data_IF_250358980457
#
_entry.id   IF_250358980457
#
_cell.length_a   1.000
_cell.length_b   1.000
_cell.length_c   1.000
_cell.angle_alpha   90.00
_cell.angle_beta   90.00
_cell.angle_gamma   90.00
#
_symmetry.space_group_name_H-M   'P 1'
#
loop_
_entity.id
_entity.type
_entity.pdbx_description
1 polymer ?
#
# COMPACT_ATOMS: atom_id res chain seq x y z
N UNK A 1 13.78 -16.46 -3.54
CA UNK A 1 12.08 -15.69 -3.02
C UNK A 1 12.32 -16.51 -1.25
N UNK A 2 11.97 -15.98 -0.27
CA UNK A 2 11.73 -16.87 0.70
C UNK A 2 10.35 -17.52 0.60
N UNK A 3 10.00 -18.56 1.09
CA UNK A 3 8.61 -19.26 0.92
C UNK A 3 8.13 -19.45 2.20
N UNK A 4 6.35 -18.87 2.41
CA UNK A 4 6.03 -18.37 3.29
C UNK A 4 4.60 -19.30 3.38
N UNK A 5 4.38 -20.50 4.40
CA UNK A 5 3.35 -21.14 4.46
C UNK A 5 1.95 -20.47 4.58
N UNK A 6 0.79 -21.06 4.35
CA UNK A 6 -0.54 -20.46 4.16
C UNK A 6 -1.09 -20.47 5.39
N UNK A 7 -0.77 -21.11 6.51
CA UNK A 7 -1.03 -20.91 7.62
C UNK A 7 -1.10 -20.00 8.41
N UNK A 8 0.52 -19.20 8.13
CA UNK A 8 1.18 -18.06 8.23
C UNK A 8 0.26 -16.46 8.05
N UNK A 9 -0.41 -16.85 7.12
CA UNK A 9 -1.58 -15.56 7.35
C UNK A 9 -2.00 -15.39 8.39
N UNK A 10 -2.92 -16.41 8.82
CA UNK A 10 -3.64 -16.79 9.64
C UNK A 10 -3.06 -16.08 11.12
N UNK A 11 -1.66 -16.32 11.08
CA UNK A 11 -0.93 -16.16 12.74
C UNK A 11 -1.14 -14.72 13.08
N UNK A 12 -1.01 -14.35 14.56
CA UNK A 12 -0.93 -13.14 14.75
C UNK A 12 0.33 -11.88 14.93
N UNK A 13 0.12 -11.17 14.41
CA UNK A 13 2.03 -10.03 14.60
C UNK A 13 1.11 -8.98 15.72
N UNK A 14 2.17 -8.09 16.21
CA UNK A 14 2.36 -7.01 17.71
C UNK A 14 2.23 -6.27 16.30
N UNK A 15 1.83 -5.12 16.27
CA UNK A 15 1.28 -4.18 15.33
C UNK A 15 0.85 -3.09 16.11
N UNK A 16 1.82 -1.79 16.18
CA UNK A 16 1.37 -0.47 16.34
C UNK A 16 -0.05 0.06 16.58
N UNK A 17 -0.60 0.25 16.82
CA UNK A 17 -2.17 0.76 16.65
C UNK A 17 -2.55 1.78 17.06
N UNK A 18 -1.91 2.62 17.95
CA UNK A 18 -1.96 3.89 18.59
C UNK A 18 -0.82 4.67 18.99
N UNK A 19 -0.60 5.19 19.88
CA UNK A 19 0.30 5.88 21.25
C UNK A 19 0.73 4.77 21.91
N UNK A 20 1.56 4.35 22.54
CA UNK A 20 2.06 3.49 23.63
C UNK A 20 0.90 2.63 22.82
N UNK A 21 0.19 2.00 21.96
CA UNK A 21 -0.80 0.64 22.02
C UNK A 21 0.00 -0.12 21.14
N UNK A 22 -0.03 -1.97 21.24
CA UNK A 22 0.30 -2.69 20.48
C UNK A 22 -0.40 -3.34 20.66
N UNK A 23 -1.13 -4.04 19.64
CA UNK A 23 -2.50 -5.09 19.56
C UNK A 23 -1.96 -6.30 18.44
N UNK A 24 -2.46 -7.22 19.12
CA UNK A 24 -1.88 -8.89 18.20
C UNK A 24 -3.08 -8.60 17.02
N UNK A 25 -2.61 -8.63 15.79
CA UNK A 25 -3.73 -8.54 14.77
C UNK A 25 -3.38 -9.20 13.56
N UNK A 26 -4.19 -10.26 12.60
CA UNK A 26 -4.20 -10.78 11.75
C UNK A 26 -3.12 -10.70 10.94
N UNK A 27 -2.13 -11.73 10.95
CA UNK A 27 -0.87 -10.78 9.58
C UNK A 27 -1.21 -10.55 7.91
N UNK A 28 -2.53 -11.22 8.05
CA UNK A 28 -3.38 -11.07 6.41
C UNK A 28 -3.75 -9.51 6.83
N UNK A 29 -4.78 -9.06 7.65
CA UNK A 29 -5.03 -7.97 8.13
C UNK A 29 -4.58 -6.44 8.04
N UNK A 30 -3.09 -6.93 8.79
CA UNK A 30 -1.69 -5.76 8.49
C UNK A 30 -1.24 -5.83 7.23
N UNK A 31 -0.70 -6.76 6.14
CA UNK A 31 -0.75 -7.27 4.97
C UNK A 31 -1.40 -6.02 3.98
N UNK A 32 -2.80 -6.27 4.69
CA UNK A 32 -3.80 -5.86 3.60
C UNK A 32 -4.28 -4.02 3.78
N UNK A 33 -3.82 -3.71 5.18
CA UNK A 33 -3.79 -2.51 5.80
C UNK A 33 -3.02 -1.83 4.89
N UNK A 34 -1.68 -2.21 4.88
CA UNK A 34 -0.14 -2.08 4.21
C UNK A 34 -0.70 -1.77 2.85
N UNK A 35 -1.20 -2.86 2.09
CA UNK A 35 -1.26 -2.52 0.57
C UNK A 35 -2.01 -1.27 0.72
N UNK A 36 -3.17 -1.53 1.18
CA UNK A 36 -4.26 -0.23 0.94
C UNK A 36 -3.66 1.04 1.54
N UNK A 37 -2.59 1.44 2.35
CA UNK A 37 -1.93 2.47 2.40
C UNK A 37 -1.75 2.78 1.59
N UNK A 38 -0.13 1.92 1.05
CA UNK A 38 0.83 2.23 -0.25
C UNK A 38 -0.58 2.83 -1.72
N UNK A 39 -1.40 1.93 -1.83
CA UNK A 39 -2.27 2.54 -2.95
C UNK A 39 -3.07 4.19 -2.43
N UNK A 40 -3.00 4.37 -1.51
CA UNK A 40 -3.63 5.55 -1.00
C UNK A 40 -2.74 6.57 -1.37
N UNK A 41 -1.50 6.63 -0.80
CA UNK A 41 -0.32 7.27 -0.54
C UNK A 41 0.46 7.52 -2.57
N UNK A 42 0.21 6.10 -2.90
CA UNK A 42 0.63 6.20 -4.46
C UNK A 42 -0.11 7.46 -5.24
N UNK A 43 -1.28 7.50 -4.97
CA UNK A 43 -2.61 8.36 -5.34
C UNK A 43 -2.59 9.82 -4.78
N UNK A 44 -1.85 9.88 -3.77
CA UNK A 44 -1.54 11.04 -3.35
C UNK A 44 -0.10 11.87 -4.03
N UNK A 45 0.33 11.02 -4.44
CA UNK A 45 2.21 11.11 -5.42
C UNK A 45 1.53 11.84 -5.45
N UNK A 46 0.57 10.94 -7.28
CA UNK A 46 0.47 11.10 -8.53
C UNK A 46 -0.29 13.12 -8.52
N UNK A 47 -0.87 13.20 -7.37
CA UNK A 47 -1.38 14.61 -7.30
C UNK A 47 -0.12 15.64 -7.45
N UNK A 48 1.01 15.30 -6.57
CA UNK A 48 2.14 16.08 -6.18
C UNK A 48 2.80 16.03 -7.59
N UNK A 49 2.87 15.48 -8.30
CA UNK A 49 4.06 15.15 -9.38
C UNK A 49 2.83 16.09 -10.53
N UNK A 50 1.63 15.84 -10.70
CA UNK A 50 0.85 17.26 -11.40
C UNK A 50 1.29 18.88 -10.75
N UNK A 51 1.29 18.90 -9.59
CA UNK A 51 1.00 20.36 -9.14
C UNK A 51 2.30 20.63 -9.29
N UNK A 52 3.60 19.48 -9.64
CA UNK A 52 4.94 19.92 -9.47
C UNK A 52 5.11 19.93 -11.17
N UNK A 53 4.37 20.09 -11.92
CA UNK A 53 4.37 19.65 -13.52
C UNK A 53 5.29 18.91 -13.86
N UNK A 54 5.64 17.79 -13.33
CA UNK A 54 6.21 16.16 -13.74
C UNK A 54 5.27 15.49 -14.52
N UNK A 55 5.21 14.32 -15.10
CA UNK A 55 4.42 13.67 -15.66
C UNK A 55 4.00 12.99 -14.91
N UNK A 56 2.51 12.38 -14.81
CA UNK A 56 1.99 11.65 -14.10
C UNK A 56 2.24 10.32 -14.67
N UNK A 57 2.53 9.63 -13.86
CA UNK A 57 2.14 7.66 -14.92
C UNK A 57 0.91 6.95 -15.22
N UNK A 58 0.90 6.04 -16.02
CA UNK A 58 -0.08 5.22 -15.91
C UNK A 58 -0.31 3.95 -14.33
N UNK A 59 -1.24 4.31 -13.94
CA UNK A 59 -1.35 3.32 -12.47
C UNK A 59 -3.15 2.30 -12.76
N UNK A 60 -3.46 2.39 -12.87
CA UNK A 60 -5.12 1.78 -13.03
C UNK A 60 -5.83 2.16 -14.36
N UNK A 61 -4.93 2.38 -15.09
CA UNK A 61 -5.33 2.92 -16.33
C UNK A 61 -4.50 4.39 -16.95
N UNK A 62 -5.01 4.76 -18.42
CA UNK A 62 -3.76 5.79 -19.27
C UNK A 62 -4.39 7.23 -18.36
N UNK A 63 -3.26 8.26 -17.61
CA UNK A 63 -3.07 9.43 -17.52
C UNK A 63 -3.26 10.14 -18.61
N UNK A 64 -2.97 11.40 -17.98
CA UNK A 64 -3.29 12.65 -19.54
C UNK A 64 -1.87 12.55 -19.96
N UNK A 65 -0.75 12.20 -19.18
CA UNK A 65 0.85 12.23 -19.72
C UNK A 65 1.25 11.04 -20.18
N UNK A 66 0.96 9.80 -19.99
CA UNK A 66 1.06 8.64 -20.82
C UNK A 66 -0.04 7.50 -20.93
N UNK A 67 -0.05 7.03 -21.84
CA UNK A 67 -1.12 5.82 -22.49
C UNK A 67 -1.54 4.93 -21.53
N UNK A 68 -2.62 3.71 -22.01
CA UNK A 68 -1.91 2.25 -21.44
C UNK A 68 -0.64 1.75 -22.11
N UNK A 69 0.12 1.04 -20.73
CA UNK A 69 1.00 -0.01 -21.04
C UNK A 69 0.52 -1.49 -21.39
#
# INVERSE_FOLDING_TARGET
MRKVEESQFNTPVKFKTGPKQVSDLRRLDVLWFMLNDQIHHRGQLSVYLRMTGAKVPSIYGPSKDEPWQ
#
